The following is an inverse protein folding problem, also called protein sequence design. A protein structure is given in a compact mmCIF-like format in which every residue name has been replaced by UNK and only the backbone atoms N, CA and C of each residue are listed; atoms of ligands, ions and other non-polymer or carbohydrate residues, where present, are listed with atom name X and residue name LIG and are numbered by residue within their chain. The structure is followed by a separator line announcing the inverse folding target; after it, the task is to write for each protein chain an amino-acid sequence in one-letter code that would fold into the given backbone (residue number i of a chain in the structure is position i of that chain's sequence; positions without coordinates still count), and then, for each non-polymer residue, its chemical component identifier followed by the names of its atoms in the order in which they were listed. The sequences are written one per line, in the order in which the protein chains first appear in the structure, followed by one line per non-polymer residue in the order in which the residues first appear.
data_IF_964415903541
#
_entry.id   IF_964415903541
#
_cell.length_a   1.000
_cell.length_b   1.000
_cell.length_c   1.000
_cell.angle_alpha   90.00
_cell.angle_beta   90.00
_cell.angle_gamma   90.00
#
_symmetry.space_group_name_H-M   'P 1'
#
loop_
_entity.id
_entity.type
_entity.pdbx_description
1 polymer ?
#
# COMPACT_ATOMS: atom_id res chain seq x y z
N UNK A 1 -5.94 5.32 -17.23
CA UNK A 1 -5.76 5.48 -15.78
C UNK A 1 -5.53 4.41 -15.11
N UNK A 2 -4.75 5.06 -14.04
CA UNK A 2 -4.22 3.72 -13.16
C UNK A 2 -4.55 2.80 -12.49
N UNK A 3 -5.68 2.90 -12.01
CA UNK A 3 -7.19 2.29 -11.45
C UNK A 3 -7.97 1.88 -12.71
N UNK A 4 -7.46 1.35 -13.90
CA UNK A 4 -8.17 0.67 -15.12
C UNK A 4 -8.20 -0.86 -14.92
N UNK A 5 -9.07 -1.48 -15.26
CA UNK A 5 -8.57 -3.21 -15.39
C UNK A 5 -7.51 -3.80 -15.85
N UNK A 6 -7.37 -3.14 -17.05
CA UNK A 6 -6.38 -2.81 -17.95
C UNK A 6 -4.79 -2.56 -17.25
N UNK A 7 -4.65 -1.60 -16.32
CA UNK A 7 -3.60 -1.49 -16.09
C UNK A 7 -3.24 -2.38 -14.37
N UNK A 8 -4.18 -2.53 -13.98
CA UNK A 8 -4.34 -3.60 -12.66
C UNK A 8 -4.17 -4.81 -13.56
N UNK A 9 -4.09 -5.31 -14.28
CA UNK A 9 -3.53 -6.39 -15.09
C UNK A 9 -2.62 -6.68 -15.64
N UNK A 10 -2.01 -5.43 -16.54
CA UNK A 10 -1.06 -5.31 -16.55
C UNK A 10 0.77 -5.19 -15.34
N UNK A 11 0.06 -4.71 -14.28
CA UNK A 11 0.79 -4.46 -13.16
C UNK A 11 1.12 -6.07 -12.61
N UNK A 12 -0.07 -6.84 -12.24
CA UNK A 12 -0.35 -8.07 -11.72
C UNK A 12 0.69 -9.04 -12.81
N UNK A 13 0.67 -8.83 -14.05
CA UNK A 13 1.46 -10.02 -14.59
C UNK A 13 2.85 -9.91 -14.68
N UNK A 14 3.06 -7.95 -15.05
CA UNK A 14 4.72 -8.47 -14.62
C UNK A 14 5.36 -8.25 -13.74
N UNK A 15 4.53 -8.19 -12.47
CA UNK A 15 5.28 -8.45 -11.16
C UNK A 15 4.44 -10.10 -10.78
N UNK A 16 4.47 -10.67 -11.89
CA UNK A 16 4.30 -12.36 -11.54
C UNK A 16 3.24 -12.36 -10.41
N UNK A 17 2.44 -12.13 -10.02
CA UNK A 17 1.58 -12.03 -8.61
C UNK A 17 1.09 -13.12 -8.35
N UNK A 18 1.08 -13.50 -7.26
CA UNK A 18 0.52 -14.92 -6.53
C UNK A 18 -1.13 -14.91 -6.70
N UNK A 19 -1.95 -15.53 -6.99
CA UNK A 19 -3.13 -15.24 -6.38
C UNK A 19 -3.40 -15.40 -4.87
N UNK A 20 -4.37 -14.02 -4.67
CA UNK A 20 -4.87 -13.73 -3.42
C UNK A 20 -3.90 -12.52 -2.67
N UNK A 21 -2.65 -12.22 -3.42
CA UNK A 21 -2.11 -11.26 -3.13
C UNK A 21 -2.85 -9.95 -3.11
N UNK A 22 -3.01 -9.05 -2.76
CA UNK A 22 -3.62 -7.48 -2.18
C UNK A 22 -2.96 -6.46 -3.01
N UNK A 23 -3.18 -6.18 -3.93
CA UNK A 23 -2.63 -4.77 -4.59
C UNK A 23 -3.37 -3.13 -3.41
N UNK A 24 -2.25 -2.94 -2.40
CA UNK A 24 -2.83 -1.94 -2.33
C UNK A 24 -2.30 -0.18 -3.69
N UNK A 25 -3.84 0.45 -3.43
CA UNK A 25 -3.66 1.78 -3.95
C UNK A 25 -2.86 2.85 -3.63
N UNK A 26 -2.44 3.74 -4.19
CA UNK A 26 -1.69 4.59 -3.86
C UNK A 26 -2.41 6.14 -3.42
N UNK A 27 -2.63 6.56 -3.01
CA UNK A 27 -3.68 7.82 -2.28
C UNK A 27 -3.08 8.73 -1.55
N UNK A 28 -3.70 10.10 -1.34
CA UNK A 28 -3.83 11.16 -0.14
C UNK A 28 -4.51 10.59 1.17
N UNK A 29 -3.74 11.83 1.87
CA UNK A 29 -4.82 11.71 3.65
C UNK A 29 -6.44 11.92 2.94
N UNK A 30 -6.70 12.86 2.53
CA UNK A 30 -8.23 12.91 2.20
C UNK A 30 -8.44 11.21 1.68
N UNK A 31 -8.65 11.31 0.66
CA UNK A 31 -8.69 10.20 0.74
C UNK A 31 -8.69 8.58 0.80
N UNK A 32 -7.72 8.23 1.56
CA UNK A 32 -7.62 7.48 2.95
C UNK A 32 -8.83 7.78 3.78
N UNK A 33 -9.35 8.94 4.22
CA UNK A 33 -10.37 9.04 4.61
C UNK A 33 -11.96 8.95 4.21
N UNK A 34 -11.95 9.40 2.63
CA UNK A 34 -13.33 9.04 1.90
C UNK A 34 -13.40 7.68 1.59
N UNK A 35 -12.12 6.72 1.85
CA UNK A 35 -12.07 5.25 1.32
C UNK A 35 -12.65 4.38 2.48
N UNK A 36 -11.90 4.85 3.82
CA UNK A 36 -12.05 4.01 5.12
C UNK A 36 -13.36 4.32 5.79
N UNK A 37 -13.81 2.84 6.60
CA UNK A 37 -14.00 3.16 7.49
C UNK A 37 -13.45 3.21 9.34
N UNK A 38 -12.93 3.88 9.26
CA UNK A 38 -12.27 4.30 10.70
C UNK A 38 -12.80 5.41 11.35
N UNK A 39 -12.62 5.35 12.70
CA UNK A 39 -13.20 6.69 13.53
C UNK A 39 -11.68 7.64 13.70
N UNK A 40 -12.20 8.86 14.45
CA UNK A 40 -11.41 10.14 14.22
C UNK A 40 -9.82 9.26 14.78
N UNK A 41 -9.74 8.79 15.76
CA UNK A 41 -8.81 8.39 16.41
C UNK A 41 -7.78 7.98 15.46
N UNK A 42 -8.16 6.88 14.79
CA UNK A 42 -7.33 5.92 13.94
C UNK A 42 -7.06 6.66 13.02
N UNK A 43 -7.85 7.62 12.37
CA UNK A 43 -7.39 8.78 11.10
C UNK A 43 -6.14 9.90 11.62
N UNK A 44 -6.26 10.00 13.01
CA UNK A 44 -5.22 10.92 14.02
C UNK A 44 -4.28 9.90 13.64
N UNK A 45 -3.93 9.00 14.42
CA UNK A 45 -3.30 8.10 14.66
C UNK A 45 -2.54 7.72 12.73
N UNK A 46 -2.80 7.47 12.02
CA UNK A 46 -2.69 7.58 10.75
C UNK A 46 -2.22 8.92 10.07
N UNK A 47 -2.79 9.85 9.95
CA UNK A 47 -2.00 11.20 9.93
C UNK A 47 -0.70 11.59 10.71
N UNK A 48 -0.59 11.28 12.03
CA UNK A 48 0.68 11.13 12.42
C UNK A 48 2.01 10.55 12.29
N UNK A 49 1.87 9.48 11.66
CA UNK A 49 2.49 8.28 11.24
C UNK A 49 3.27 8.80 10.14
N UNK A 50 1.99 9.31 9.30
CA UNK A 50 2.61 10.09 8.00
C UNK A 50 3.43 11.45 7.90
N UNK A 51 2.60 12.33 8.31
CA UNK A 51 2.67 13.53 8.20
C UNK A 51 3.91 14.05 9.11
N UNK A 52 4.08 13.27 10.66
CA UNK A 52 5.00 14.29 11.85
C UNK A 52 5.96 13.20 11.99
N UNK A 53 5.50 11.86 11.71
CA UNK A 53 7.02 11.10 11.61
C UNK A 53 7.72 10.81 10.62
N UNK A 54 7.35 10.94 9.77
CA UNK A 54 7.51 10.85 7.66
C UNK A 54 7.51 9.38 7.68
N UNK A 55 6.51 8.59 8.36
CA UNK A 55 6.76 7.06 7.79
C UNK A 55 5.53 7.02 6.39
N UNK A 56 6.20 5.53 5.79
CA UNK A 56 5.15 4.87 5.11
C UNK A 56 4.23 4.22 5.53
N UNK A 57 3.57 4.31 6.25
CA UNK A 57 3.03 2.63 7.03
C UNK A 57 1.71 2.43 5.61
N UNK A 58 1.70 0.95 5.25
CA UNK A 58 0.67 0.05 4.31
C UNK A 58 -0.62 0.03 5.61
N UNK A 59 -1.58 0.83 4.88
CA UNK A 59 -2.78 0.84 5.90
C UNK A 59 -4.23 0.09 5.65
N UNK A 60 -4.27 -1.09 6.48
CA UNK A 60 -5.86 -1.96 5.94
C UNK A 60 -6.71 -1.45 7.01
N UNK A 61 -7.92 -1.74 6.43
CA UNK A 61 -8.97 -1.44 7.15
C UNK A 61 -10.23 -1.55 6.48
N UNK A 62 -11.53 -1.53 6.90
CA UNK A 62 -12.93 -1.62 6.59
C UNK A 62 -12.84 -0.60 5.31
N UNK A 63 -13.86 -0.48 4.14
CA UNK A 63 -13.75 0.48 3.24
C UNK A 63 -15.07 0.98 3.15
N UNK A 64 -15.60 1.91 2.62
CA UNK A 64 -16.83 2.62 1.86
C UNK A 64 -17.16 1.84 0.43
N UNK A 65 -17.82 1.00 0.96
CA UNK A 65 -18.26 0.26 -0.78
C UNK A 65 -19.00 0.97 -1.44
N UNK A 66 -19.73 2.15 -1.08
CA UNK A 66 -21.13 2.98 -1.48
C UNK A 66 -19.90 4.17 -2.24
N UNK A 67 -18.46 4.23 -1.86
CA UNK A 67 -17.96 5.43 -2.85
C UNK A 67 -17.62 5.39 -4.18
N UNK A 68 -17.39 6.12 -4.68
CA UNK A 68 -17.62 6.24 -6.68
C UNK A 68 -16.30 5.79 -7.21
N UNK A 69 -15.49 5.73 -6.37
CA UNK A 69 -14.11 5.11 -7.04
C UNK A 69 -14.00 3.60 -6.44
N UNK A 70 -15.06 3.02 -5.65
CA UNK A 70 -15.09 1.67 -5.73
C UNK A 70 -15.82 1.30 -6.62
N UNK A 71 -17.00 1.75 -6.48
CA UNK A 71 -17.95 1.40 -7.41
C UNK A 71 -17.62 1.60 -8.79
N UNK A 72 -16.47 2.26 -9.23
CA UNK A 72 -15.83 2.30 -10.62
C UNK A 72 -15.10 1.25 -11.16
N UNK A 73 -14.99 0.61 -9.74
CA UNK A 73 -13.93 -0.74 -10.05
C UNK A 73 -14.47 -1.67 -10.52
N UNK A 74 -14.12 -2.83 -11.64
CA UNK A 74 -14.43 -3.98 -11.96
C UNK A 74 -14.40 -4.78 -11.16
N UNK A 75 -15.41 -5.70 -11.28
CA UNK A 75 -15.30 -6.80 -9.56
C UNK A 75 -14.04 -7.89 -9.74
N UNK A 76 -13.29 -8.11 -10.64
CA UNK A 76 -11.64 -8.69 -10.69
C UNK A 76 -10.62 -7.76 -10.38
N UNK A 77 -11.15 -5.97 -10.15
CA UNK A 77 -9.69 -5.57 -9.80
C UNK A 77 -10.78 -5.33 -7.94
N UNK A 78 -11.75 -5.06 -7.72
CA UNK A 78 -11.96 -4.76 -6.33
C UNK A 78 -11.34 -6.22 -5.92
N UNK A 79 -11.73 -7.50 -6.05
CA UNK A 79 -11.00 -8.58 -5.76
C UNK A 79 -9.48 -8.33 -5.20
N UNK A 80 -8.43 -8.01 -6.16
CA UNK A 80 -7.12 -7.89 -6.11
C UNK A 80 -7.21 -6.97 -5.48
N UNK A 81 -7.92 -5.77 -5.23
CA UNK A 81 -7.61 -4.72 -3.92
C UNK A 81 -7.64 -5.13 -2.62
N UNK A 82 -8.96 -5.82 -1.95
CA UNK A 82 -9.84 -5.86 -1.06
C UNK A 82 -9.51 -7.35 -0.28
N UNK A 83 -9.44 -7.39 0.77
CA UNK A 83 -9.67 -8.96 0.85
C UNK A 83 -10.61 -8.87 2.65
N UNK A 84 -11.39 -9.73 2.69
CA UNK A 84 -12.05 -9.67 3.46
C UNK A 84 -13.37 -8.43 4.42
N UNK A 85 -13.26 -7.75 2.64
CA UNK A 85 -14.00 -6.57 3.47
C UNK A 85 -12.92 -5.64 3.57
N UNK A 86 -12.32 -5.67 3.90
CA UNK A 86 -10.71 -4.73 4.04
C UNK A 86 -10.29 -4.10 2.74
N UNK A 87 -9.44 -2.88 2.66
CA UNK A 87 -8.94 -2.69 1.70
C UNK A 87 -7.47 -2.04 1.54
N UNK A 88 -6.71 -2.58 1.19
CA UNK A 88 -5.26 -2.23 1.08
C UNK A 88 -4.72 -1.04 0.15
N UNK A 89 -4.03 0.11 0.66
CA UNK A 89 -3.37 1.15 0.06
C UNK A 89 -1.91 0.89 0.07
N UNK A 90 -1.27 1.07 -1.47
CA UNK A 90 -0.23 0.90 -1.80
C UNK A 90 0.42 -0.68 -2.48
N UNK A 91 1.85 -0.69 -3.05
CA UNK A 91 2.13 -2.06 -3.40
C UNK A 91 3.73 -1.84 -3.74
N UNK A 92 4.42 -2.50 -3.49
CA UNK A 92 6.00 -2.78 -4.29
C UNK A 92 6.16 -2.91 -5.34
N UNK A 93 6.84 -2.40 -5.99
CA UNK A 93 7.82 -2.43 -7.80
C UNK A 93 8.41 -2.93 -7.74
N UNK A 94 8.01 -5.26 -7.29
CA UNK A 94 9.28 -6.14 -7.54
C UNK A 94 8.64 -7.08 -8.05
N UNK A 95 9.20 -8.81 -8.31
CA UNK A 95 8.59 -9.62 -8.57
C UNK A 95 7.93 -10.41 -7.28
N UNK A 96 7.52 -11.03 -7.13
CA UNK A 96 6.73 -11.79 -5.92
C UNK A 96 7.38 -12.68 -5.37
N UNK A 97 7.80 -11.91 -4.31
CA UNK A 97 8.92 -13.00 -3.79
C UNK A 97 10.24 -12.55 -3.60
N UNK A 98 10.65 -11.60 -4.22
CA UNK A 98 11.81 -10.92 -4.94
C UNK A 98 12.62 -9.97 -4.02
N UNK A 99 11.70 -9.59 -3.22
CA UNK A 99 12.07 -8.67 -2.05
C UNK A 99 11.96 -6.80 -2.49
N UNK A 100 12.11 -6.30 -1.60
CA UNK A 100 11.89 -4.64 -1.77
C UNK A 100 13.23 -4.45 -2.70
N UNK A 101 12.84 -3.82 -3.84
CA UNK A 101 14.00 -3.00 -4.47
C UNK A 101 14.18 -1.34 -3.87
N UNK A 102 15.10 -1.19 -3.68
CA UNK A 102 15.33 0.28 -2.91
C UNK A 102 16.03 1.52 -4.14
N UNK A 103 15.99 1.05 -5.35
CA UNK A 103 16.71 1.86 -6.74
C UNK A 103 15.61 1.54 -7.85
N UNK A 104 15.25 2.02 -8.93
CA UNK A 104 14.61 1.59 -9.80
C UNK A 104 15.82 0.44 -10.81
N UNK A 105 17.41 1.19 -10.74
CA UNK A 105 17.90 -0.17 -11.69
C UNK A 105 18.18 -1.27 -10.77
N UNK A 106 17.57 -1.36 -9.71
CA UNK A 106 17.56 -2.59 -8.91
C UNK A 106 16.11 -3.63 -9.34
N UNK A 107 15.29 -2.83 -9.97
CA UNK A 107 13.93 -3.46 -10.16
C UNK A 107 14.40 -4.53 -11.29
N UNK A 108 13.16 -5.45 -11.56
CA UNK A 108 13.58 -6.41 -13.19
C UNK A 108 13.11 -5.92 -14.15
N UNK A 109 13.72 -5.96 -15.34
CA UNK A 109 13.24 -5.80 -16.28
C UNK A 109 12.01 -6.09 -16.84
N UNK A 110 11.56 -6.96 -16.40
CA UNK A 110 9.80 -7.18 -16.76
C UNK A 110 9.12 -6.65 -16.22
N UNK A 111 9.27 -6.10 -15.19
CA UNK A 111 8.53 -4.85 -14.54
C UNK A 111 8.21 -3.55 -14.83
N UNK A 112 10.35 -3.24 -15.15
CA UNK A 112 10.55 -1.73 -15.73
C UNK A 112 9.58 -1.84 -17.05
N UNK A 113 8.93 -2.42 -17.64
CA UNK A 113 8.59 -2.45 -19.12
C UNK A 113 7.48 -2.34 -18.93
N UNK A 114 6.53 -2.81 -18.25
CA UNK A 114 5.02 -2.92 -18.09
C UNK A 114 4.60 -1.59 -17.22
N UNK A 115 5.17 -0.19 -16.47
CA UNK A 115 4.48 0.70 -16.48
C UNK A 115 4.38 1.98 -17.76
N UNK A 116 3.54 2.57 -17.50
CA UNK A 116 3.76 3.89 -19.26
C UNK A 116 4.74 4.81 -18.67
N UNK A 117 5.17 4.91 -17.46
CA UNK A 117 5.84 5.87 -17.00
C UNK A 117 6.87 5.56 -15.57
N UNK A 118 8.01 5.93 -15.72
CA UNK A 118 9.36 5.42 -14.29
C UNK A 118 9.34 6.78 -13.87
N UNK A 119 9.04 7.21 -12.70
CA UNK A 119 10.08 7.91 -12.07
C UNK A 119 10.74 7.99 -10.69
N UNK A 120 12.38 8.08 -11.20
CA UNK A 120 13.73 7.75 -10.36
C UNK A 120 13.93 8.71 -9.61
N UNK A 121 13.83 9.01 -8.35
CA UNK A 121 14.60 10.08 -6.99
C UNK A 121 15.78 9.19 -6.68
N UNK A 122 15.77 8.49 -7.05
CA UNK A 122 17.18 7.53 -6.45
C UNK A 122 17.07 6.47 -5.50
N UNK A 123 18.13 6.52 -4.56
CA UNK A 123 17.67 5.92 -3.50
C UNK A 123 16.52 6.04 -2.23
N UNK A 124 15.51 5.32 -2.48
CA UNK A 124 14.76 4.89 -1.45
C UNK A 124 15.26 5.39 0.49
N UNK A 125 14.79 6.70 0.68
CA UNK A 125 14.97 6.93 2.04
C UNK A 125 15.42 5.85 3.44
N UNK A 126 14.35 4.94 3.26
CA UNK A 126 13.94 3.87 4.49
C UNK A 126 15.29 2.73 4.26
N UNK A 127 15.91 2.95 2.99
CA UNK A 127 16.61 1.27 2.47
C UNK A 127 17.37 0.54 3.56
N UNK A 128 17.89 1.97 4.82
CA UNK A 128 18.63 1.51 5.73
C UNK A 128 18.11 0.19 7.11
N UNK A 129 16.41 -0.17 6.35
CA UNK A 129 15.93 -1.09 7.18
C UNK A 129 16.32 -2.52 6.56
N UNK A 130 16.76 -2.36 5.02
CA UNK A 130 16.90 -3.18 4.43
C UNK A 130 15.35 -4.24 4.24
N UNK A 131 14.03 -3.84 4.57
CA UNK A 131 12.67 -4.20 4.35
C UNK A 131 12.02 -3.69 4.29
N UNK A 132 10.67 -4.14 3.50
CA UNK A 132 9.27 -3.18 2.75
C UNK A 132 9.06 -2.41 3.97
N UNK A 133 7.58 -1.57 4.03
CA UNK A 133 6.60 -0.95 4.61
C UNK A 133 6.41 -1.79 5.72
N UNK A 134 5.40 -1.58 6.81
CA UNK A 134 5.09 -2.14 7.79
C UNK A 134 3.66 -1.98 6.84
N UNK A 135 2.68 -3.66 7.62
CA UNK A 135 1.29 -3.30 7.46
C UNK A 135 0.59 -2.98 8.51
N UNK A 136 -0.18 -2.78 8.69
CA UNK A 136 -1.47 -2.80 9.76
C UNK A 136 -2.33 -2.69 9.19
N UNK A 137 -3.15 -3.60 9.78
CA UNK A 137 -4.96 -3.18 10.32
C UNK A 137 -5.23 -2.10 11.04
N UNK A 138 -5.47 -1.33 10.66
CA UNK A 138 -6.23 -0.31 11.72
C UNK A 138 -7.53 -0.31 11.80
N UNK A 139 -8.45 -1.13 11.64
CA UNK A 139 -9.63 -1.77 12.06
C UNK A 139 -9.38 -2.83 13.11
N UNK A 140 -8.61 -3.34 13.40
CA UNK A 140 -8.41 -4.02 14.26
C UNK A 140 -7.11 -3.96 15.34
N UNK A 141 -6.23 -2.60 15.11
CA UNK A 141 -5.11 -2.62 15.56
C UNK A 141 -4.31 -3.53 15.56
N UNK A 142 -4.18 -4.38 14.26
CA UNK A 142 -3.25 -5.05 14.39
C UNK A 142 -2.25 -5.09 13.48
N UNK A 143 -0.72 -5.51 13.97
CA UNK A 143 0.80 -5.18 13.06
C UNK A 143 0.11 -7.20 12.17
N UNK A 144 0.09 -6.91 10.69
CA UNK A 144 0.05 -7.80 9.86
C UNK A 144 1.59 -8.08 9.48
N UNK A 145 2.59 -6.93 9.29
CA UNK A 145 3.74 -7.21 8.82
C UNK A 145 4.41 -5.96 9.22
N UNK A 146 5.32 -6.42 10.35
CA UNK A 146 6.60 -5.83 11.14
C UNK A 146 7.70 -5.55 9.46
N UNK A 147 7.45 -3.81 9.30
CA UNK A 147 8.68 -3.17 8.10
C UNK A 147 9.46 -2.50 8.77
N UNK A 148 9.54 -1.50 7.73
CA UNK A 148 10.81 -0.29 8.85
C UNK A 148 9.81 0.46 9.35
N UNK A 149 10.55 1.39 9.98
CA UNK A 149 10.11 1.75 11.35
C UNK A 149 8.93 1.23 11.96
N UNK A 150 9.27 -0.12 11.93
CA UNK A 150 8.44 -0.82 13.34
C UNK A 150 8.50 -0.39 14.65
N UNK A 151 9.84 -0.09 14.80
CA UNK A 151 10.20 0.36 16.17
C UNK A 151 9.74 1.24 16.99
N UNK A 152 9.55 2.47 15.79
CA UNK A 152 8.86 3.99 16.19
C UNK A 152 7.48 4.12 16.05
N UNK A 153 6.91 3.37 15.26
CA UNK A 153 5.51 2.41 14.91
C UNK A 153 5.23 2.14 16.98
N UNK A 154 5.36 1.25 16.89
CA UNK A 154 5.72 0.44 18.08
C UNK A 154 5.81 1.50 19.59
N UNK A 155 6.53 2.60 18.99
CA UNK A 155 6.47 3.35 20.70
C UNK A 155 5.51 4.53 20.72
N UNK A 156 5.54 5.28 19.58
CA UNK A 156 4.14 6.13 18.88
C UNK A 156 2.91 5.53 19.39
N UNK A 157 2.11 3.88 19.03
CA UNK A 157 1.46 3.66 19.21
C UNK A 157 1.15 3.22 20.74
N UNK A 158 1.82 3.52 21.82
CA UNK A 158 1.76 3.64 23.26
C UNK A 158 0.99 4.63 23.69
N UNK A 159 1.62 5.60 23.01
CA UNK A 159 0.88 7.38 23.45
C UNK A 159 -0.58 7.64 23.11
N UNK A 160 -1.18 6.78 22.15
CA UNK A 160 -2.36 6.99 21.72
C UNK A 160 -3.52 6.05 22.44
#
# INVERSE_FOLDING_TARGET
MATSAEAIKRAFAAKRRRPGHAQGLYRSHELHRELHVLDEQRFEMTRVLVEELDMSPMVVAPYNNSHHLIQGLSPQTLYKVTKDGQLMVGSSADLSGGGQKFRVEDIEDEVKEAPDLIVDYGLQRYHVYGRASLITDFGQMEVLRMGSCYELFRERMREF
#
